data_IF_534919375856
#
_entry.id   IF_534919375856
#
_cell.length_a   1.000
_cell.length_b   1.000
_cell.length_c   1.000
_cell.angle_alpha   90.00
_cell.angle_beta   90.00
_cell.angle_gamma   90.00
#
_symmetry.space_group_name_H-M   'P 1'
#
loop_
_entity.id
_entity.type
_entity.pdbx_description
1 polymer ?
#
# COMPACT_ATOMS: atom_id res chain seq x y z
N UNK A 1 -13.18 -9.81 -3.38
CA UNK A 1 -13.14 -11.12 -4.20
C UNK A 1 -11.69 -10.92 -4.81
N UNK A 2 -11.41 -9.85 -5.76
CA UNK A 2 -10.33 -9.96 -6.70
C UNK A 2 -9.67 -9.32 -5.58
N UNK A 3 -9.09 -8.36 -4.81
CA UNK A 3 -8.39 -8.15 -3.49
C UNK A 3 -7.49 -9.31 -3.04
N UNK A 4 -8.83 -10.09 -2.56
CA UNK A 4 -8.45 -11.40 -1.26
C UNK A 4 -8.05 -12.08 -1.95
N UNK A 5 -8.36 -12.53 -3.41
CA UNK A 5 -7.65 -13.96 -4.50
C UNK A 5 -5.87 -12.66 -4.67
N UNK A 6 -6.18 -11.72 -4.45
CA UNK A 6 -4.54 -11.14 -5.17
C UNK A 6 -3.49 -10.98 -3.93
N UNK A 7 -4.59 -10.73 -3.15
CA UNK A 7 -3.42 -10.41 -1.88
C UNK A 7 -3.13 -12.70 -1.50
N UNK A 8 -3.53 -13.08 -1.55
CA UNK A 8 -3.56 -14.62 -1.36
C UNK A 8 -2.26 -15.38 -1.99
N UNK A 9 -2.61 -14.40 -3.16
CA UNK A 9 -1.41 -14.82 -4.46
C UNK A 9 -0.31 -14.21 -4.28
N UNK A 10 -0.46 -12.97 -3.78
CA UNK A 10 1.07 -11.92 -2.92
C UNK A 10 1.66 -12.55 -2.10
N UNK A 11 0.91 -13.38 -1.39
CA UNK A 11 1.31 -13.86 0.45
C UNK A 11 2.26 -15.46 -0.33
N UNK A 12 1.55 -15.75 -1.31
CA UNK A 12 2.31 -17.09 -2.11
C UNK A 12 3.71 -17.76 -2.83
N UNK A 13 3.98 -15.89 -3.29
CA UNK A 13 5.25 -15.79 -3.53
C UNK A 13 5.91 -14.89 -3.04
N UNK A 14 5.64 -15.05 -1.75
CA UNK A 14 6.97 -14.61 -0.74
C UNK A 14 6.67 -13.00 -0.68
N UNK A 15 5.72 -12.30 -1.02
CA UNK A 15 5.84 -11.02 -1.12
C UNK A 15 6.77 -9.59 -1.44
N UNK A 16 7.66 -10.10 -2.35
CA UNK A 16 8.36 -9.07 -2.69
C UNK A 16 7.45 -7.55 -3.18
N UNK A 17 8.02 -6.77 -2.05
CA UNK A 17 7.91 -5.76 -1.64
C UNK A 17 8.96 -4.58 -2.21
N UNK A 18 10.28 -5.35 -2.15
CA UNK A 18 11.33 -4.80 -2.54
C UNK A 18 11.46 -4.95 -4.09
N UNK A 19 11.21 -4.08 -4.53
CA UNK A 19 11.45 -3.76 -5.61
C UNK A 19 12.91 -4.10 -6.03
N UNK A 20 13.46 -4.95 -6.91
CA UNK A 20 14.39 -5.49 -7.22
C UNK A 20 13.99 -4.84 -8.94
N UNK A 21 14.00 -3.52 -9.06
CA UNK A 21 13.57 -2.97 -10.57
C UNK A 21 14.57 -3.09 -11.69
N UNK A 22 14.68 -4.95 -11.61
CA UNK A 22 15.66 -5.26 -12.58
C UNK A 22 14.77 -6.86 -13.16
N UNK A 23 14.25 -6.70 -13.87
CA UNK A 23 14.03 -7.74 -14.76
C UNK A 23 12.71 -8.92 -14.84
N UNK A 24 11.71 -8.88 -14.98
CA UNK A 24 10.75 -9.60 -16.01
C UNK A 24 10.33 -11.08 -14.84
N UNK A 25 10.35 -10.50 -13.71
CA UNK A 25 9.48 -11.82 -12.74
C UNK A 25 8.50 -10.71 -11.68
N UNK A 26 7.58 -10.09 -13.06
CA UNK A 26 6.34 -9.39 -12.64
C UNK A 26 4.82 -10.23 -12.29
N UNK A 27 4.79 -10.42 -11.14
CA UNK A 27 3.65 -11.99 -10.79
C UNK A 27 2.70 -11.18 -12.12
N UNK A 28 2.26 -12.61 -12.95
CA UNK A 28 1.08 -11.85 -13.93
C UNK A 28 -0.02 -11.40 -13.62
N UNK A 29 -0.40 -11.63 -12.49
CA UNK A 29 -1.70 -12.27 -12.08
C UNK A 29 -1.89 -10.54 -11.36
N UNK A 30 -0.68 -9.80 -10.55
CA UNK A 30 -1.08 -8.60 -10.09
C UNK A 30 -1.09 -7.45 -11.20
N UNK A 31 -0.17 -7.63 -11.85
CA UNK A 31 -1.18 -6.96 -13.51
C UNK A 31 -2.64 -7.66 -13.78
N UNK A 32 -3.41 -8.09 -13.54
CA UNK A 32 -4.03 -8.52 -13.91
C UNK A 32 -5.18 -7.64 -12.67
N UNK A 33 -5.10 -7.81 -11.36
CA UNK A 33 -5.88 -6.99 -10.63
C UNK A 33 -5.58 -5.54 -10.39
N UNK A 34 -4.50 -5.27 -11.07
CA UNK A 34 -4.17 -3.97 -11.42
C UNK A 34 -4.95 -3.24 -12.63
N UNK A 35 -5.49 -3.95 -13.78
CA UNK A 35 -6.14 -3.46 -14.86
C UNK A 35 -7.52 -3.99 -13.94
N UNK A 36 -8.45 -4.93 -13.79
CA UNK A 36 -9.70 -4.93 -13.14
C UNK A 36 -10.25 -3.51 -12.41
N UNK A 37 -8.77 -2.89 -11.12
CA UNK A 37 -8.99 -2.03 -10.67
C UNK A 37 -9.28 -0.88 -11.03
N UNK A 38 -8.25 -0.78 -12.08
CA UNK A 38 -7.93 0.81 -12.77
C UNK A 38 -9.57 0.65 -13.70
N UNK A 39 -10.03 -0.48 -13.68
CA UNK A 39 -11.39 -0.52 -14.69
C UNK A 39 -12.63 0.33 -13.92
N UNK A 40 -12.54 -1.04 -12.69
CA UNK A 40 -13.70 -0.36 -11.70
C UNK A 40 -13.39 1.12 -11.32
N UNK A 41 -12.31 1.95 -11.12
CA UNK A 41 -11.73 2.65 -10.65
C UNK A 41 -12.85 3.92 -11.61
N UNK A 42 -12.69 3.89 -12.39
CA UNK A 42 -13.87 5.23 -13.08
C UNK A 42 -15.14 5.06 -12.91
N UNK A 43 -15.77 4.56 -12.34
CA UNK A 43 -16.82 3.87 -12.03
C UNK A 43 -17.54 3.65 -10.48
N UNK A 44 -16.87 3.22 -9.72
CA UNK A 44 -16.61 2.45 -8.60
C UNK A 44 -15.76 3.31 -7.46
N UNK A 45 -14.61 4.15 -7.74
CA UNK A 45 -13.18 4.89 -7.21
C UNK A 45 -13.98 4.74 -5.38
N UNK A 46 -15.16 5.31 -5.17
CA UNK A 46 -15.56 5.83 -3.76
C UNK A 46 -15.81 3.82 -2.68
N UNK A 47 -16.14 2.89 -3.27
CA UNK A 47 -16.10 1.90 -3.27
C UNK A 47 -15.17 1.19 -2.72
N UNK A 48 -14.11 1.05 -4.16
CA UNK A 48 -12.74 0.77 -4.17
C UNK A 48 -11.50 1.32 -3.00
N UNK A 49 -11.93 2.64 -2.69
CA UNK A 49 -10.90 3.42 -1.90
C UNK A 49 -11.95 2.68 -0.50
N UNK A 50 -12.76 2.62 -0.25
CA UNK A 50 -13.43 1.87 1.43
C UNK A 50 -12.95 0.61 1.52
N UNK A 51 -13.08 0.08 0.66
CA UNK A 51 -12.45 -1.48 0.76
C UNK A 51 -10.84 -1.46 0.70
N UNK A 52 -9.80 -0.54 0.01
CA UNK A 52 -8.97 -1.06 0.73
C UNK A 52 -8.37 0.00 1.95
N UNK A 53 -8.82 1.07 2.00
CA UNK A 53 -8.82 1.60 3.52
C UNK A 53 -9.31 1.03 4.85
N UNK A 54 -10.70 -0.52 4.51
CA UNK A 54 -11.04 -1.52 5.07
C UNK A 54 -9.92 -2.33 5.45
N UNK A 55 -9.18 -2.77 4.17
CA UNK A 55 -8.10 -3.94 4.72
C UNK A 55 -7.29 -3.74 4.71
N UNK A 56 -6.80 -1.86 5.29
CA UNK A 56 -5.27 -1.54 5.68
C UNK A 56 -6.00 -1.11 7.33
N UNK A 57 -6.89 -0.67 7.91
CA UNK A 57 -7.11 -0.73 8.76
C UNK A 57 -7.46 -2.26 10.07
N UNK A 58 -8.07 -3.42 9.00
CA UNK A 58 -8.19 -4.52 9.49
C UNK A 58 -6.96 -5.21 9.57
N UNK A 59 -6.03 -5.07 8.69
CA UNK A 59 -4.32 -5.38 8.64
C UNK A 59 -3.62 -5.17 10.04
N UNK A 60 -4.10 -3.97 10.41
CA UNK A 60 -3.15 -3.22 11.78
C UNK A 60 -3.80 -3.77 13.02
N UNK A 61 -5.28 -4.42 12.82
CA UNK A 61 -5.62 -5.02 13.79
C UNK A 61 -5.37 -6.33 14.37
N UNK A 62 -4.70 -7.12 13.72
CA UNK A 62 -4.68 -8.52 13.68
C UNK A 62 -3.75 -9.00 13.06
N UNK A 63 -2.56 -9.69 14.05
CA UNK A 63 -1.82 -10.42 14.42
C UNK A 63 -1.29 -11.57 13.48
N UNK A 64 -2.59 -11.90 12.48
CA UNK A 64 -2.06 -13.29 11.79
C UNK A 64 -1.66 -13.01 10.42
N UNK A 65 -0.39 -13.78 10.10
CA UNK A 65 1.06 -13.73 8.88
C UNK A 65 0.02 -13.22 7.84
N UNK A 66 -1.51 -13.46 7.57
CA UNK A 66 -1.76 -12.78 6.21
C UNK A 66 -1.95 -11.56 6.28
N UNK A 67 -1.70 -11.14 7.37
CA UNK A 67 -2.52 -9.28 7.35
C UNK A 67 -1.35 -8.92 7.73
N UNK A 68 -0.01 -9.30 8.13
CA UNK A 68 1.42 -9.09 7.25
C UNK A 68 1.97 -8.57 6.37
N UNK A 69 1.41 -9.04 5.00
CA UNK A 69 1.62 -8.57 3.63
C UNK A 69 0.48 -7.75 3.13
N UNK A 70 -0.35 -7.69 3.77
CA UNK A 70 -1.58 -6.80 3.46
C UNK A 70 -0.78 -5.13 3.43
N UNK A 71 -0.25 -4.45 3.93
CA UNK A 71 0.46 -3.10 3.70
C UNK A 71 1.21 -3.30 2.88
N UNK A 72 2.55 -4.64 2.32
CA UNK A 72 3.20 -4.60 1.29
C UNK A 72 2.32 -4.80 0.19
N UNK A 73 1.27 -5.60 0.15
CA UNK A 73 0.67 -5.70 -1.14
C UNK A 73 -0.40 -4.22 -1.84
N UNK A 74 -0.68 -3.71 -0.26
CA UNK A 74 -1.50 -2.42 -0.73
C UNK A 74 -0.60 -1.50 -1.73
N UNK A 75 0.65 -1.26 -0.80
CA UNK A 75 1.21 -0.23 -1.81
C UNK A 75 2.09 -1.12 -3.32
N UNK A 76 2.16 -2.17 -3.17
CA UNK A 76 2.34 -2.73 -4.67
C UNK A 76 1.09 -2.63 -5.63
N UNK A 77 0.04 -2.66 -5.41
CA UNK A 77 -1.24 -2.15 -6.10
C UNK A 77 -1.37 -0.58 -6.78
N UNK A 78 -1.01 0.69 -5.20
CA UNK A 78 -0.65 1.30 -5.76
C UNK A 78 0.27 2.15 -6.59
N UNK A 79 1.65 1.46 -6.84
CA UNK A 79 2.79 1.63 -7.32
C UNK A 79 2.29 1.38 -9.12
N UNK A 80 1.58 0.50 -8.87
CA UNK A 80 1.32 -0.22 -10.30
C UNK A 80 0.22 0.44 -11.28
N UNK A 81 -0.55 1.25 -10.08
CA UNK A 81 -1.91 2.09 -11.18
C UNK A 81 -1.99 3.45 -10.43
N UNK A 82 -1.37 4.46 -11.62
CA UNK A 82 -1.72 5.99 -11.17
C UNK A 82 -2.85 6.66 -10.54
N UNK A 83 -3.67 5.82 -11.20
CA UNK A 83 -5.42 6.02 -11.19
C UNK A 83 -6.11 5.53 -9.30
N UNK A 84 -5.27 4.55 -8.85
CA UNK A 84 -5.93 3.97 -7.63
C UNK A 84 -5.06 4.71 -6.76
N UNK A 85 -3.44 5.35 -7.13
CA UNK A 85 -2.40 5.88 -5.90
C UNK A 85 -3.42 7.27 -6.12
N UNK A 86 -3.85 7.85 -6.82
CA UNK A 86 -4.54 8.73 -7.02
C UNK A 86 -5.80 9.14 -6.24
N UNK A 87 -6.39 7.89 -6.84
CA UNK A 87 -7.83 7.89 -5.43
C UNK A 87 -7.79 7.60 -3.87
N UNK A 88 -6.74 6.73 -3.79
CA UNK A 88 -6.62 6.75 -2.01
C UNK A 88 -5.44 7.57 -1.61
N UNK A 89 -4.39 8.08 -1.80
CA UNK A 89 -3.65 8.41 -1.57
C UNK A 89 -4.07 10.07 0.00
N UNK A 90 -4.70 10.45 -0.94
CA UNK A 90 -5.56 11.59 0.57
C UNK A 90 -6.14 11.14 1.49
N UNK A 91 -6.49 9.94 1.66
CA UNK A 91 -7.51 9.65 2.57
C UNK A 91 -6.50 8.61 3.41
N UNK A 92 -5.72 8.32 2.70
CA UNK A 92 -4.86 7.14 3.85
C UNK A 92 -3.79 8.80 4.39
N UNK A 93 -3.77 9.78 3.90
CA UNK A 93 -2.95 10.77 4.64
C UNK A 93 -3.72 11.20 6.19
N UNK A 94 -4.95 10.67 5.13
CA UNK A 94 -6.35 11.33 6.50
C UNK A 94 -6.60 10.40 7.93
N UNK A 95 -6.35 9.24 7.44
CA UNK A 95 -6.14 8.21 8.16
C UNK A 95 -4.73 7.79 9.25
N UNK A 96 -3.85 8.50 8.97
CA UNK A 96 -2.86 7.71 9.49
C UNK A 96 -2.24 9.40 10.79
N UNK A 97 -3.45 9.14 11.46
CA UNK A 97 -3.53 9.39 13.17
C UNK A 97 -2.21 8.76 14.03
N UNK A 98 -2.11 9.40 15.06
CA UNK A 98 -0.85 8.92 16.16
C UNK A 98 -0.95 7.63 16.16
N UNK A 99 -2.66 6.91 16.67
CA UNK A 99 -2.94 5.50 16.85
C UNK A 99 -2.44 4.55 15.44
N UNK A 100 -2.68 4.92 14.33
CA UNK A 100 -2.44 3.99 13.37
C UNK A 100 -0.84 4.21 12.92
N UNK A 101 -0.12 5.21 13.63
CA UNK A 101 1.27 5.05 13.47
C UNK A 101 1.84 4.27 14.14
N UNK A 102 1.44 4.21 15.54
CA UNK A 102 1.93 3.64 16.14
C UNK A 102 1.53 1.69 16.21
N UNK A 103 -0.06 1.60 15.82
CA UNK A 103 0.01 0.14 14.86
C UNK A 103 1.16 -0.01 13.98
N UNK A 104 1.24 1.03 12.64
CA UNK A 104 1.85 0.39 11.71
C UNK A 104 3.74 0.10 12.27
N UNK A 105 4.14 0.98 13.27
CA UNK A 105 5.51 0.64 13.85
C UNK A 105 5.48 -0.90 14.43
N UNK A 106 4.52 -1.28 15.38
CA UNK A 106 4.59 -2.23 15.85
C UNK A 106 4.35 -3.70 14.66
N UNK A 107 3.44 -3.08 13.42
CA UNK A 107 3.47 -3.90 12.11
C UNK A 107 4.43 -4.76 11.81
N UNK A 108 5.39 -3.43 11.75
CA UNK A 108 6.48 -3.92 10.93
C UNK A 108 7.58 -3.77 11.94
N UNK A 109 7.44 -3.98 13.42
CA UNK A 109 8.72 -3.99 14.41
C UNK A 109 9.83 -5.12 14.05
N UNK A 110 9.03 -6.14 13.59
CA UNK A 110 9.50 -7.97 13.36
C UNK A 110 9.67 -8.11 12.16
N UNK A 111 9.70 -7.04 11.15
CA UNK A 111 9.88 -7.45 10.05
C UNK A 111 11.76 -7.28 9.84
N UNK A 112 12.64 -7.82 8.81
CA UNK A 112 13.84 -7.81 8.73
C UNK A 112 14.34 -6.43 7.76
N UNK A 113 15.06 -6.11 8.15
CA UNK A 113 15.21 -4.67 7.56
C UNK A 113 15.69 -4.61 6.68
N UNK A 114 16.05 -5.52 5.48
CA UNK A 114 15.96 -5.22 4.21
C UNK A 114 14.70 -5.25 3.30
N UNK A 115 13.93 -5.75 4.09
CA UNK A 115 12.19 -5.93 3.87
C UNK A 115 11.54 -4.14 4.15
N UNK A 116 11.97 -4.07 5.01
CA UNK A 116 11.56 -3.11 5.89
C UNK A 116 12.32 -1.47 4.69
N UNK A 117 13.24 -1.93 4.34
CA UNK A 117 14.25 -0.61 3.38
C UNK A 117 13.69 -0.25 1.95
N UNK A 118 12.64 -1.53 1.22
CA UNK A 118 11.82 -2.51 0.35
C UNK A 118 10.69 -1.69 0.40
N UNK A 119 10.30 -1.37 1.82
CA UNK A 119 8.98 -1.43 1.82
C UNK A 119 8.88 0.39 1.64
N UNK A 120 10.15 1.48 2.32
CA UNK A 120 10.31 2.41 2.74
C UNK A 120 10.27 3.06 1.11
N UNK A 121 11.90 2.25 0.42
CA UNK A 121 11.76 2.43 -0.87
C UNK A 121 10.74 2.68 -1.65
N UNK A 122 9.31 1.48 -2.10
CA UNK A 122 8.28 1.76 -2.34
C UNK A 122 8.00 3.01 -2.00
N UNK A 123 7.56 3.39 -0.96
CA UNK A 123 6.80 4.59 0.03
C UNK A 123 7.23 6.01 -0.58
N UNK A 124 8.70 5.98 -0.39
CA UNK A 124 9.50 7.49 -1.27
C UNK A 124 9.19 7.39 -3.14
N UNK A 125 9.16 5.87 -3.69
CA UNK A 125 8.94 6.00 -5.11
C UNK A 125 7.17 6.83 -5.51
N UNK A 126 6.22 5.96 -4.37
CA UNK A 126 4.99 6.48 -4.63
C UNK A 126 4.32 8.14 -4.14
N UNK A 127 5.14 8.92 -3.42
CA UNK A 127 5.46 10.23 -2.69
C UNK A 127 5.93 10.85 -3.80
N UNK A 128 7.23 10.41 -4.66
CA UNK A 128 7.66 11.04 -5.97
C UNK A 128 6.72 10.61 -7.23
N UNK A 129 5.61 9.92 -7.32
CA UNK A 129 4.77 10.01 -8.63
C UNK A 129 3.33 10.30 -8.24
N UNK A 130 3.00 11.18 -7.05
CA UNK A 130 1.87 11.37 -6.47
C UNK A 130 2.22 13.12 -6.59
N UNK A 131 0.84 13.48 -7.79
CA UNK A 131 1.10 14.50 -8.28
C UNK A 131 -0.19 15.39 -7.24
N UNK A 132 -1.28 14.77 -7.50
CA UNK A 132 -2.40 15.22 -6.17
C UNK A 132 -1.98 14.83 -4.70
N UNK A 133 -1.91 16.21 -4.34
CA UNK A 133 -1.64 14.99 -2.52
C UNK A 133 -0.44 15.54 -2.18
N UNK A 134 0.57 15.61 -2.91
CA UNK A 134 1.90 15.60 -2.70
C UNK A 134 2.20 16.52 -1.12
N UNK A 135 1.51 17.76 -1.87
CA UNK A 135 2.65 18.89 -0.63
C UNK A 135 1.48 18.71 0.60
N UNK A 136 0.26 18.08 0.78
CA UNK A 136 -0.24 17.83 2.17
C UNK A 136 0.24 16.35 2.38
N UNK A 137 0.86 15.72 1.94
CA UNK A 137 1.52 14.43 2.31
C UNK A 137 3.45 14.67 3.02
N UNK A 138 3.47 15.72 2.29
CA UNK A 138 5.10 16.24 2.93
C UNK A 138 4.98 17.50 4.08
N UNK A 139 3.49 17.91 3.79
CA UNK A 139 2.98 18.47 5.11
C UNK A 139 2.85 17.81 6.30
N UNK A 140 2.01 16.56 5.96
CA UNK A 140 1.74 15.38 7.33
C UNK A 140 3.65 15.27 7.48
N UNK A 141 4.09 14.56 6.67
CA UNK A 141 5.93 13.78 7.42
C UNK A 141 6.87 15.09 8.31
N UNK A 142 6.18 16.00 8.11
CA UNK A 142 6.67 17.50 8.30
C UNK A 142 6.43 17.67 9.54
N UNK A 143 5.36 17.66 9.75
CA UNK A 143 4.43 17.92 11.16
C UNK A 143 4.76 16.34 12.02
N UNK A 144 4.82 15.32 11.07
CA UNK A 144 4.77 14.11 12.14
C UNK A 144 6.99 14.04 12.69
N UNK A 145 7.28 14.44 11.92
CA UNK A 145 8.59 14.41 11.87
C UNK A 145 9.37 15.34 13.14
N UNK A 146 8.86 17.07 13.22
CA UNK A 146 8.95 17.71 14.25
C UNK A 146 8.24 17.43 15.34
N UNK A 147 8.76 17.58 16.46
CA UNK A 147 8.97 17.23 17.93
C UNK A 147 7.42 18.23 18.31
#
# INVERSE_FOLDING_TARGET
RVLSCGLKDFCAHGGDAAGTATGDKRVPKIASVVGILGHLASRHAGSIKQELLRMFHESLGSSREHHKATVPFLLQLALMSPTLLATVSPELVDSLKPPVLNQLHQHFSAMPRDELDGVVGVVVHLLCHTSAGALRTLRFLLATAAP
#
